data_IF_174562523299
#
_entry.id   IF_174562523299
#
_cell.length_a   1.000
_cell.length_b   1.000
_cell.length_c   1.000
_cell.angle_alpha   90.00
_cell.angle_beta   90.00
_cell.angle_gamma   90.00
#
_symmetry.space_group_name_H-M   'P 1'
#
loop_
_entity.id
_entity.type
_entity.pdbx_description
1 polymer ?
#
# COMPACT_ATOMS: atom_id res chain seq x y z
N UNK A 1 -6.92 0.85 -62.02
CA UNK A 1 -5.26 0.39 -61.34
C UNK A 1 -5.07 2.01 -61.11
N UNK A 2 -6.00 3.04 -61.67
CA UNK A 2 -5.37 4.58 -61.25
C UNK A 2 -5.74 4.88 -60.01
N UNK A 3 -7.09 4.33 -59.86
CA UNK A 3 -8.30 5.17 -58.82
C UNK A 3 -7.48 4.40 -57.35
N UNK A 4 -7.19 3.21 -57.56
CA UNK A 4 -6.62 2.60 -55.74
C UNK A 4 -5.39 3.06 -55.49
N UNK A 5 -4.37 3.55 -56.20
CA UNK A 5 -3.50 4.17 -55.59
C UNK A 5 -3.48 5.61 -55.23
N UNK A 6 -4.78 6.43 -55.63
CA UNK A 6 -5.05 7.69 -54.85
C UNK A 6 -5.72 7.58 -53.27
N UNK A 7 -6.42 6.88 -53.12
CA UNK A 7 -7.37 6.29 -52.48
C UNK A 7 -6.13 5.74 -51.07
N UNK A 8 -5.32 5.12 -51.27
CA UNK A 8 -4.25 4.83 -50.31
C UNK A 8 -3.40 6.15 -49.70
N UNK A 9 -3.31 6.89 -50.56
CA UNK A 9 -1.90 7.97 -50.35
C UNK A 9 -3.07 8.73 -49.63
N UNK A 10 -4.36 8.88 -49.67
CA UNK A 10 -5.10 9.94 -48.92
C UNK A 10 -5.73 9.28 -47.51
N UNK A 11 -5.57 8.02 -47.18
CA UNK A 11 -5.69 7.13 -45.89
C UNK A 11 -4.31 7.24 -45.59
N UNK A 12 -3.22 7.13 -46.07
CA UNK A 12 -1.42 7.79 -45.28
C UNK A 12 -1.67 8.47 -44.82
N UNK A 13 -1.91 9.99 -45.78
CA UNK A 13 -1.82 11.43 -45.40
C UNK A 13 -3.03 11.55 -43.75
N UNK A 14 -4.12 11.13 -43.83
CA UNK A 14 -4.81 11.35 -43.01
C UNK A 14 -4.45 10.96 -41.87
N UNK A 15 -4.27 9.30 -42.08
CA UNK A 15 -3.23 8.86 -40.38
C UNK A 15 -2.10 9.41 -40.01
N UNK A 16 -1.32 10.07 -40.45
CA UNK A 16 -0.07 11.16 -40.49
C UNK A 16 -0.76 12.62 -39.64
N UNK A 17 -1.80 12.97 -40.46
CA UNK A 17 -2.77 14.31 -39.79
C UNK A 17 -3.06 13.87 -38.09
N UNK A 18 -3.69 12.80 -38.64
CA UNK A 18 -4.18 12.44 -37.07
C UNK A 18 -3.18 12.05 -36.13
N UNK A 19 -2.19 11.67 -36.58
CA UNK A 19 -0.44 11.48 -35.19
C UNK A 19 -0.23 12.72 -35.40
N UNK A 20 0.19 13.97 -35.55
CA UNK A 20 0.24 14.93 -35.59
C UNK A 20 -0.66 15.52 -34.48
N UNK A 21 -2.15 15.34 -35.09
CA UNK A 21 -2.92 16.19 -34.55
C UNK A 21 -2.90 15.65 -32.56
N UNK A 22 -2.95 14.26 -32.69
CA UNK A 22 -2.98 13.27 -31.37
C UNK A 22 -1.22 14.10 -30.47
N UNK A 23 -0.20 14.28 -30.87
CA UNK A 23 1.10 14.62 -30.38
C UNK A 23 1.26 15.75 -29.96
N UNK A 24 0.16 16.87 -30.84
CA UNK A 24 -0.23 17.90 -30.19
C UNK A 24 -0.71 18.13 -29.17
N UNK A 25 -1.87 17.71 -29.30
CA UNK A 25 -3.05 17.56 -28.11
C UNK A 25 -2.17 16.87 -26.85
N UNK A 26 -1.35 15.69 -27.16
CA UNK A 26 -0.21 15.28 -25.84
C UNK A 26 0.64 16.26 -25.32
N UNK A 27 1.04 17.20 -26.52
CA UNK A 27 2.17 17.86 -25.88
C UNK A 27 1.49 19.62 -25.37
N UNK A 28 0.11 19.48 -25.50
CA UNK A 28 -0.54 20.76 -24.66
C UNK A 28 -1.10 19.98 -23.63
N UNK A 29 -1.67 18.55 -23.36
CA UNK A 29 -2.24 18.41 -21.73
C UNK A 29 -0.49 18.54 -21.02
N UNK A 30 0.68 18.01 -21.40
CA UNK A 30 1.72 18.04 -20.77
C UNK A 30 2.11 19.40 -20.16
N UNK A 31 1.99 19.91 -21.06
CA UNK A 31 1.97 21.64 -20.64
C UNK A 31 1.49 22.14 -19.56
N UNK A 32 -0.21 21.99 -19.86
CA UNK A 32 -1.55 22.07 -18.97
C UNK A 32 -0.76 21.71 -17.49
N UNK A 33 -0.57 20.27 -17.52
CA UNK A 33 0.12 19.22 -16.57
C UNK A 33 0.96 19.82 -15.66
N UNK A 34 1.98 20.24 -16.28
CA UNK A 34 3.52 20.61 -16.01
C UNK A 34 3.39 22.22 -14.76
N UNK A 35 2.58 23.06 -15.86
CA UNK A 35 1.79 24.25 -15.33
C UNK A 35 1.38 23.94 -14.07
N UNK A 36 0.14 22.79 -13.93
CA UNK A 36 -0.49 22.75 -12.90
C UNK A 36 0.47 22.79 -11.34
N UNK A 37 1.56 21.29 -11.84
CA UNK A 37 2.87 20.87 -10.93
C UNK A 37 3.05 22.21 -10.44
N UNK A 38 3.30 23.04 -11.55
CA UNK A 38 4.41 23.99 -10.37
C UNK A 38 3.81 25.32 -9.58
N UNK A 39 2.65 25.37 -10.14
CA UNK A 39 1.17 26.55 -9.33
C UNK A 39 1.56 25.52 -7.77
N UNK A 40 0.99 24.29 -7.62
CA UNK A 40 1.06 23.56 -6.58
C UNK A 40 2.01 23.76 -6.07
N UNK A 41 3.55 23.37 -6.30
CA UNK A 41 4.68 23.52 -5.69
C UNK A 41 5.11 25.03 -5.16
N UNK A 42 4.40 25.78 -5.54
CA UNK A 42 4.82 27.02 -5.75
C UNK A 42 4.00 27.51 -4.67
N UNK A 43 2.38 27.23 -4.28
CA UNK A 43 2.08 27.20 -3.18
C UNK A 43 2.07 26.83 -1.67
N UNK A 44 2.50 25.09 -1.77
CA UNK A 44 3.50 24.81 -0.66
C UNK A 44 4.82 25.62 -0.56
N UNK A 45 5.47 25.80 -1.31
CA UNK A 45 6.42 26.92 -0.58
C UNK A 45 6.16 28.06 -0.11
N UNK A 46 5.00 28.89 -0.32
CA UNK A 46 4.47 30.11 0.08
C UNK A 46 3.89 30.02 1.13
N UNK A 47 3.45 28.97 1.56
CA UNK A 47 2.44 29.03 2.92
C UNK A 47 3.46 28.69 4.15
N UNK A 48 2.51 29.60 5.20
CA UNK A 48 3.22 29.45 6.57
C UNK A 48 3.31 28.19 7.25
N UNK A 49 4.49 28.21 7.79
CA UNK A 49 4.75 26.88 8.97
C UNK A 49 3.16 26.68 9.40
N UNK A 50 2.52 27.34 10.02
CA UNK A 50 1.50 27.33 10.79
C UNK A 50 0.06 26.56 9.90
N UNK A 51 0.06 27.16 8.57
CA UNK A 51 -0.68 26.60 7.87
C UNK A 51 -0.50 25.16 7.26
N UNK A 52 0.94 25.24 7.39
CA UNK A 52 1.02 23.73 6.68
C UNK A 52 1.01 22.49 7.78
N UNK A 53 1.60 23.11 9.23
CA UNK A 53 0.89 21.80 10.65
C UNK A 53 -0.89 21.71 10.32
N UNK A 54 -1.36 23.05 10.36
CA UNK A 54 -3.24 22.46 9.74
C UNK A 54 -3.69 21.26 8.77
N UNK A 55 -2.56 21.52 7.76
CA UNK A 55 -2.85 21.18 7.05
C UNK A 55 -2.69 19.21 6.87
N UNK A 56 -0.96 19.53 7.49
CA UNK A 56 -0.82 18.00 7.87
C UNK A 56 -1.66 17.19 8.52
N UNK A 57 -2.23 18.05 9.70
CA UNK A 57 -3.15 17.34 10.43
C UNK A 57 -4.08 16.90 9.65
N UNK A 58 -4.68 17.86 9.05
CA UNK A 58 -6.71 17.48 8.15
C UNK A 58 -5.96 16.44 7.11
N UNK A 59 -4.81 16.15 6.68
CA UNK A 59 -4.84 15.31 5.37
C UNK A 59 -4.24 14.19 6.46
N UNK A 60 -3.73 13.71 7.90
CA UNK A 60 -3.79 12.84 8.63
C UNK A 60 -4.97 11.99 9.31
N UNK A 61 -6.26 13.06 9.57
CA UNK A 61 -7.57 12.73 9.43
C UNK A 61 -8.24 12.02 8.61
N UNK A 62 -7.83 12.81 7.20
CA UNK A 62 -8.45 12.61 6.26
C UNK A 62 -7.77 11.03 5.84
N UNK A 63 -6.40 10.33 5.80
CA UNK A 63 -5.64 9.23 5.46
C UNK A 63 -4.97 9.21 6.62
N UNK A 64 -5.54 8.23 7.62
CA UNK A 64 -4.61 7.70 8.90
C UNK A 64 -3.46 7.20 8.24
N UNK A 65 -3.05 6.54 6.92
CA UNK A 65 -2.26 5.83 6.55
C UNK A 65 -0.80 6.72 6.54
N UNK A 66 -0.70 7.55 6.40
CA UNK A 66 0.15 8.97 6.23
C UNK A 66 1.18 8.93 7.87
N UNK A 67 0.32 8.68 8.64
CA UNK A 67 1.09 8.59 10.17
C UNK A 67 2.18 8.05 10.03
N UNK A 68 2.33 6.74 9.05
CA UNK A 68 3.60 6.24 9.27
C UNK A 68 5.06 7.13 8.84
N UNK A 69 4.48 7.86 7.46
CA UNK A 69 5.66 8.15 6.64
C UNK A 69 6.10 9.79 7.67
N UNK A 70 4.90 10.31 8.40
CA UNK A 70 5.12 11.04 9.61
C UNK A 70 6.57 10.51 11.12
N UNK A 71 5.87 8.92 11.20
CA UNK A 71 6.74 8.52 12.34
C UNK A 71 7.82 8.32 11.64
N UNK A 72 8.19 7.09 10.28
CA UNK A 72 9.78 6.89 9.55
C UNK A 72 10.59 8.19 9.85
N UNK A 73 10.12 8.99 9.42
CA UNK A 73 10.75 10.25 9.16
C UNK A 73 11.11 10.85 10.64
N UNK A 74 10.33 11.05 11.57
CA UNK A 74 10.53 11.42 12.78
C UNK A 74 12.27 10.18 13.55
N UNK A 75 11.59 8.67 13.18
CA UNK A 75 13.02 8.22 13.37
C UNK A 75 13.46 8.01 12.66
N UNK A 76 14.18 8.32 11.46
CA UNK A 76 15.12 8.94 10.48
C UNK A 76 16.05 10.13 10.75
N UNK A 77 15.32 11.24 11.49
CA UNK A 77 15.88 12.26 12.32
C UNK A 77 16.19 11.95 13.23
N UNK A 78 15.79 11.29 14.13
CA UNK A 78 15.59 11.28 15.58
C UNK A 78 16.60 9.82 16.15
N UNK A 79 16.91 9.26 14.79
CA UNK A 79 17.21 8.09 15.53
C UNK A 79 15.98 6.79 16.04
N UNK A 80 16.24 5.43 16.18
CA UNK A 80 15.15 4.28 16.34
C UNK A 80 14.78 4.63 18.05
N UNK A 81 13.58 5.13 18.23
CA UNK A 81 12.86 4.39 19.33
C UNK A 81 13.21 3.06 20.04
N UNK A 82 13.26 3.37 21.23
CA UNK A 82 13.41 1.96 22.12
C UNK A 82 13.77 1.16 21.33
N UNK A 83 14.94 -0.15 21.39
CA UNK A 83 14.63 -1.64 20.76
C UNK A 83 14.16 -1.65 22.07
N UNK A 84 12.23 -2.68 21.72
CA UNK A 84 11.56 -3.01 22.47
C UNK A 84 12.64 -4.35 23.26
N UNK A 85 13.06 -4.52 24.29
CA UNK A 85 13.44 -5.04 24.93
C UNK A 85 12.73 -5.08 25.73
N UNK A 86 11.48 -6.08 26.10
CA UNK A 86 10.81 -6.49 27.06
C UNK A 86 9.36 -7.06 26.29
N UNK A 87 8.72 -8.56 26.92
CA UNK A 87 7.42 -8.86 26.68
C UNK A 87 6.44 -7.63 26.55
N UNK A 88 5.71 -7.18 25.93
CA UNK A 88 4.76 -6.15 25.69
C UNK A 88 3.45 -6.38 26.71
N UNK A 89 3.18 -5.07 26.75
CA UNK A 89 1.64 -4.90 27.73
C UNK A 89 0.69 -5.85 26.75
N UNK A 90 0.23 -7.01 27.49
CA UNK A 90 -0.67 -8.12 26.74
C UNK A 90 0.15 -9.67 26.39
N UNK A 91 1.25 -9.30 26.80
CA UNK A 91 2.16 -10.65 26.67
C UNK A 91 2.02 -11.32 25.48
N UNK A 92 1.93 -10.17 24.18
CA UNK A 92 2.68 -10.41 22.38
C UNK A 92 4.52 -10.53 22.83
N UNK A 93 5.10 -11.70 22.52
CA UNK A 93 6.32 -11.88 22.56
C UNK A 93 7.09 -10.68 21.75
N UNK A 94 7.42 -9.62 21.87
CA UNK A 94 8.17 -8.41 20.81
C UNK A 94 9.62 -9.17 20.43
N UNK A 95 9.36 -9.49 19.36
CA UNK A 95 10.71 -9.67 18.95
C UNK A 95 11.82 -11.14 18.92
N UNK A 96 11.35 -11.86 20.02
CA UNK A 96 12.29 -13.31 20.58
C UNK A 96 11.24 -14.72 19.97
N UNK A 97 9.72 -14.26 19.70
CA UNK A 97 9.64 -15.82 19.45
C UNK A 97 10.37 -16.22 17.96
N UNK A 98 10.94 -17.49 18.07
CA UNK A 98 11.42 -17.71 16.41
C UNK A 98 10.48 -18.10 16.00
N UNK A 99 10.18 -17.29 14.93
CA UNK A 99 9.88 -17.00 13.25
C UNK A 99 10.93 -18.45 12.71
N UNK A 100 10.45 -19.78 12.69
CA UNK A 100 11.45 -20.70 12.22
C UNK A 100 11.66 -20.64 10.82
N UNK A 101 11.29 -19.40 9.62
CA UNK A 101 11.68 -19.61 8.70
C UNK A 101 11.87 -18.10 7.98
N UNK A 102 13.33 -18.39 7.94
CA UNK A 102 14.15 -17.22 6.97
C UNK A 102 14.57 -16.21 7.17
N UNK A 103 15.94 -16.21 7.69
CA UNK A 103 16.87 -15.03 8.04
C UNK A 103 16.64 -13.27 7.04
N UNK A 104 15.62 -13.07 6.43
CA UNK A 104 15.70 -11.82 6.29
C UNK A 104 14.32 -10.75 6.39
N UNK A 105 13.30 -11.61 7.38
CA UNK A 105 11.82 -11.05 7.54
C UNK A 105 11.83 -10.72 9.13
N UNK A 106 12.80 -10.40 10.04
CA UNK A 106 12.79 -9.94 11.37
C UNK A 106 12.42 -8.16 11.31
N UNK A 107 11.81 -7.65 10.69
CA UNK A 107 11.86 -5.85 11.21
C UNK A 107 10.28 -5.91 12.19
N UNK A 108 10.81 -5.03 13.03
CA UNK A 108 9.43 -4.51 13.85
C UNK A 108 9.11 -3.59 13.45
N UNK A 109 8.02 -2.55 13.30
CA UNK A 109 7.66 -1.64 13.23
C UNK A 109 8.22 -0.16 13.85
N UNK A 110 9.36 -0.53 15.03
CA UNK A 110 10.19 0.66 15.67
C UNK A 110 9.65 1.61 16.59
N UNK A 111 8.12 1.78 16.56
CA UNK A 111 7.57 2.42 17.75
C UNK A 111 7.59 1.79 18.97
N UNK A 112 6.66 2.72 19.36
CA UNK A 112 7.34 2.68 21.23
C UNK A 112 6.26 1.56 21.45
N UNK A 113 5.98 0.86 22.80
CA UNK A 113 4.94 -0.01 22.93
C UNK A 113 3.68 0.42 23.35
N UNK A 114 3.63 1.74 23.84
CA UNK A 114 2.34 1.77 23.70
C UNK A 114 1.63 2.47 22.51
N UNK A 115 2.88 2.90 21.56
CA UNK A 115 2.57 3.01 20.21
C UNK A 115 2.27 2.31 18.99
N UNK A 116 2.63 1.01 19.35
CA UNK A 116 2.80 0.08 18.75
C UNK A 116 1.55 -0.03 17.26
N UNK A 117 2.26 -0.05 15.90
CA UNK A 117 1.56 -0.27 14.98
C UNK A 117 0.58 -1.29 14.85
N UNK A 118 0.79 -2.40 15.61
CA UNK A 118 -0.27 -3.72 15.67
C UNK A 118 -1.17 -3.10 16.37
N UNK A 119 -1.34 -2.31 17.79
CA UNK A 119 -1.97 -1.83 18.98
C UNK A 119 -3.12 -0.32 18.12
N UNK A 120 -2.93 0.36 17.18
CA UNK A 120 -3.44 1.26 16.60
C UNK A 120 -4.74 0.74 16.11
N UNK A 121 -5.81 1.54 16.62
CA UNK A 121 -7.43 1.13 15.64
C UNK A 121 -7.68 1.23 14.70
N UNK A 122 -7.06 2.43 13.68
CA UNK A 122 -7.12 1.37 11.91
C UNK A 122 -6.31 0.28 11.85
N UNK A 123 -5.33 -0.27 12.28
CA UNK A 123 -4.93 -1.60 12.17
C UNK A 123 -5.65 -2.33 12.58
N UNK A 124 -6.53 -2.58 13.53
CA UNK A 124 -7.75 -3.31 14.10
C UNK A 124 -9.36 -2.93 13.09
N UNK A 125 -8.97 -1.99 12.49
CA UNK A 125 -9.85 -1.77 11.35
C UNK A 125 -9.67 -2.50 9.60
N UNK A 126 -8.62 -2.24 9.66
CA UNK A 126 -8.25 -2.21 8.36
C UNK A 126 -7.42 -4.01 8.10
N UNK A 127 -7.09 -4.18 8.94
CA UNK A 127 -6.14 -5.42 8.96
C UNK A 127 -6.78 -6.71 9.78
N UNK A 128 -7.88 -6.57 10.63
CA UNK A 128 -8.23 -7.51 11.64
C UNK A 128 -9.91 -7.53 11.86
N UNK A 129 -10.59 -6.64 11.36
CA UNK A 129 -12.45 -6.78 11.06
C UNK A 129 -12.47 -7.66 10.12
N UNK A 130 -13.18 -8.47 10.52
CA UNK A 130 -13.40 -9.43 9.63
C UNK A 130 -14.89 -9.48 8.25
N UNK A 131 -15.54 -8.47 8.74
CA UNK A 131 -16.67 -7.45 8.02
C UNK A 131 -16.17 -6.74 7.22
N UNK A 132 -15.09 -6.29 6.94
CA UNK A 132 -13.94 -5.11 6.27
C UNK A 132 -12.85 -6.12 5.32
N UNK A 133 -12.10 -7.52 5.80
CA UNK A 133 -12.11 -8.09 5.19
C UNK A 133 -13.26 -9.05 4.24
N UNK A 134 -14.04 -9.45 4.63
CA UNK A 134 -14.88 -9.96 4.04
C UNK A 134 -15.64 -9.14 2.67
N UNK A 135 -16.08 -7.94 2.87
CA UNK A 135 -16.02 -7.40 1.68
C UNK A 135 -15.04 -7.27 0.90
N UNK A 136 -14.02 -6.68 0.99
CA UNK A 136 -12.97 -6.51 -0.09
C UNK A 136 -12.32 -7.64 -0.39
N UNK A 137 -13.09 -8.98 0.11
CA UNK A 137 -12.82 -10.53 -0.34
C UNK A 137 -13.64 -10.70 -1.53
N UNK A 138 -14.99 -10.31 -1.13
CA UNK A 138 -16.20 -10.54 -2.58
C UNK A 138 -15.99 -9.18 -3.13
N UNK A 139 -15.50 -8.25 -3.53
CA UNK A 139 -15.24 -7.51 -3.90
C UNK A 139 -14.20 -7.41 -5.47
N UNK A 140 -13.53 -8.06 -4.79
CA UNK A 140 -11.83 -8.88 -5.52
C UNK A 140 -12.51 -10.03 -6.38
N UNK A 141 -13.63 -10.88 -5.79
CA UNK A 141 -14.13 -11.96 -6.75
C UNK A 141 -14.76 -11.27 -7.74
N UNK A 142 -15.67 -10.60 -7.15
CA UNK A 142 -16.54 -10.14 -8.18
C UNK A 142 -15.57 -9.39 -9.61
N UNK A 143 -14.52 -8.55 -8.98
CA UNK A 143 -13.72 -8.04 -10.25
C UNK A 143 -13.04 -9.10 -11.36
N UNK A 144 -12.16 -10.16 -10.61
CA UNK A 144 -11.58 -10.99 -11.35
C UNK A 144 -12.37 -12.38 -11.51
N UNK A 145 -13.51 -12.23 -11.71
CA UNK A 145 -14.50 -13.68 -11.97
C UNK A 145 -13.93 -15.25 -11.72
N UNK A 146 -12.72 -14.81 -10.79
CA UNK A 146 -12.12 -15.89 -9.88
C UNK A 146 -13.08 -16.36 -9.00
N UNK A 147 -13.88 -16.85 -8.60
CA UNK A 147 -15.36 -17.68 -7.92
C UNK A 147 -13.82 -19.04 -7.14
N UNK A 148 -12.45 -18.98 -6.12
CA UNK A 148 -12.36 -20.11 -5.66
C UNK A 148 -13.17 -21.07 -5.20
N UNK A 149 -13.03 -22.03 -5.76
CA UNK A 149 -13.90 -23.25 -4.76
C UNK A 149 -13.26 -23.53 -3.08
N UNK A 150 -14.16 -22.63 -1.96
CA UNK A 150 -13.22 -22.52 -0.64
C UNK A 150 -13.53 -24.04 -0.06
N UNK A 151 -12.65 -24.44 0.39
CA UNK A 151 -13.01 -25.54 1.38
C UNK A 151 -13.24 -25.14 3.04
N UNK A 152 -13.93 -26.17 3.70
CA UNK A 152 -14.25 -25.79 4.89
C UNK A 152 -12.77 -25.50 6.01
N UNK A 153 -12.63 -24.35 5.92
CA UNK A 153 -11.34 -23.59 7.74
C UNK A 153 -10.41 -23.01 5.92
N UNK A 154 -10.97 -22.68 5.04
CA UNK A 154 -9.73 -21.54 4.04
C UNK A 154 -9.86 -20.11 4.91
N UNK A 155 -10.90 -19.75 5.42
CA UNK A 155 -11.35 -18.28 5.58
C UNK A 155 -10.26 -17.77 6.50
N UNK A 156 -9.53 -18.53 7.50
CA UNK A 156 -8.51 -17.89 8.49
C UNK A 156 -7.40 -17.21 7.30
N UNK A 157 -7.05 -18.27 6.22
CA UNK A 157 -6.19 -18.28 5.56
C UNK A 157 -6.22 -17.17 4.33
N UNK A 158 -7.59 -16.69 4.03
CA UNK A 158 -8.04 -15.94 3.09
C UNK A 158 -7.52 -14.52 3.77
N UNK A 159 -8.63 -14.32 4.91
CA UNK A 159 -8.33 -13.55 5.57
C UNK A 159 -6.87 -12.69 6.25
N UNK A 160 -5.71 -14.09 6.70
CA UNK A 160 -4.79 -13.46 6.86
C UNK A 160 -4.36 -12.89 5.38
N UNK A 161 -4.24 -13.46 4.26
CA UNK A 161 -3.96 -12.70 2.48
C UNK A 161 -4.00 -11.70 2.38
N UNK A 162 -5.67 -11.33 2.86
CA UNK A 162 -6.64 -10.18 2.60
C UNK A 162 -5.77 -8.87 3.53
N UNK A 163 -5.11 -9.48 4.56
CA UNK A 163 -4.70 -8.74 5.84
C UNK A 163 -3.87 -8.12 5.65
N UNK A 164 -2.79 -9.16 5.28
CA UNK A 164 -1.84 -8.54 4.69
C UNK A 164 -1.11 -7.94 3.36
N UNK A 165 -2.44 -7.76 2.41
CA UNK A 165 -2.31 -7.28 1.25
C UNK A 165 -2.98 -5.47 1.79
N UNK A 166 -3.81 -5.33 2.40
CA UNK A 166 -4.45 -4.33 2.86
C UNK A 166 -3.34 -3.69 4.33
N UNK A 167 -2.95 -4.20 5.03
CA UNK A 167 -1.87 -3.37 5.38
C UNK A 167 -0.61 -2.85 4.57
N UNK A 168 -0.19 -3.30 3.29
CA UNK A 168 0.53 -2.94 2.85
C UNK A 168 0.10 -2.07 1.50
N UNK A 169 -1.04 -1.74 1.39
CA UNK A 169 -1.67 -0.46 0.75
C UNK A 169 -2.11 0.52 1.30
N UNK A 170 -2.42 0.59 2.73
CA UNK A 170 -2.70 1.05 3.38
C UNK A 170 -1.18 2.09 4.02
N UNK A 171 -0.66 1.46 4.16
CA UNK A 171 1.22 1.68 4.67
C UNK A 171 1.73 2.52 3.10
N UNK A 172 1.87 1.81 2.16
CA UNK A 172 2.38 2.31 1.25
C UNK A 172 1.49 2.76 -0.69
N UNK A 173 0.32 2.57 -0.21
CA UNK A 173 -0.15 2.56 -1.37
C UNK A 173 -0.69 1.24 -2.42
N UNK A 174 -0.39 1.86 -3.82
CA UNK A 174 -0.14 0.58 -4.61
C UNK A 174 1.11 0.70 -5.03
N UNK A 175 1.84 -0.34 -5.27
CA UNK A 175 2.83 -0.77 -5.35
C UNK A 175 3.30 -1.35 -6.79
N UNK A 176 2.34 -1.91 -7.38
CA UNK A 176 2.23 -2.29 -8.83
C UNK A 176 3.07 -3.68 -8.67
N UNK A 177 3.37 -4.56 -9.52
CA UNK A 177 3.93 -6.10 -9.73
C UNK A 177 5.57 -6.03 -9.40
N UNK A 178 5.88 -6.85 -8.51
CA UNK A 178 7.32 -7.22 -8.58
C UNK A 178 7.69 -6.51 -7.30
N UNK A 179 6.81 -5.04 -6.65
CA UNK A 179 7.93 -4.46 -5.52
C UNK A 179 6.78 -4.80 -4.32
N UNK A 180 7.36 -5.59 -3.58
CA UNK A 180 7.04 -6.19 -2.69
C UNK A 180 7.60 -5.65 -1.40
N UNK A 181 6.74 -4.93 -0.17
CA UNK A 181 6.88 -4.57 0.91
C UNK A 181 6.83 -5.38 1.99
N UNK A 182 7.74 -5.60 3.52
CA UNK A 182 7.93 -6.66 4.09
C UNK A 182 7.14 -5.91 5.39
N UNK A 183 6.17 -6.75 5.84
CA UNK A 183 5.38 -6.02 6.73
C UNK A 183 6.27 -6.31 8.38
N UNK A 184 5.84 -5.62 9.43
CA UNK A 184 6.64 -5.82 10.62
C UNK A 184 6.02 -6.87 11.60
N UNK A 185 6.99 -7.58 12.01
CA UNK A 185 6.68 -9.01 12.88
C UNK A 185 5.58 -8.65 13.89
N UNK A 186 5.73 -7.91 14.35
CA UNK A 186 4.76 -6.96 15.49
C UNK A 186 3.06 -7.10 14.64
N UNK A 187 3.29 -6.53 13.58
CA UNK A 187 2.08 -6.83 12.50
C UNK A 187 1.16 -8.10 11.85
N UNK A 188 2.13 -9.37 11.95
CA UNK A 188 2.49 -10.36 11.38
C UNK A 188 1.73 -10.75 12.08
N UNK A 189 2.48 -11.53 13.67
CA UNK A 189 1.43 -11.72 14.58
C UNK A 189 0.84 -11.68 15.14
N UNK A 190 0.23 -10.48 15.11
CA UNK A 190 -1.13 -9.85 15.70
C UNK A 190 -2.26 -10.27 14.51
N UNK A 191 -1.68 -10.39 13.18
CA UNK A 191 -2.68 -10.77 12.04
C UNK A 191 -3.09 -12.38 12.42
N UNK A 192 -1.66 -12.63 12.37
CA UNK A 192 -1.82 -14.78 12.60
C UNK A 192 -2.64 -15.16 13.83
N UNK A 193 -2.42 -14.28 14.85
CA UNK A 193 -3.07 -14.40 16.35
C UNK A 193 -4.78 -14.05 15.99
N UNK A 194 -4.86 -13.64 15.49
CA UNK A 194 -6.81 -13.42 14.67
C UNK A 194 -7.05 -14.10 13.97
N UNK A 195 -6.19 -14.48 12.85
CA UNK A 195 -6.50 -15.37 11.83
C UNK A 195 -5.48 -16.70 12.03
N UNK A 196 -5.65 -17.58 12.99
CA UNK A 196 -4.40 -18.61 13.21
C UNK A 196 -4.79 -19.85 12.18
N UNK A 197 -3.41 -20.36 11.71
CA UNK A 197 -3.34 -21.77 10.91
C UNK A 197 -3.42 -23.07 11.94
N UNK A 198 -4.57 -23.71 11.72
CA UNK A 198 -4.93 -25.05 12.47
C UNK A 198 -3.93 -25.72 13.11
N UNK A 199 -2.56 -25.94 12.10
CA UNK A 199 -1.08 -26.23 12.26
C UNK A 199 -0.04 -25.53 11.86
N UNK A 200 -0.37 -24.18 12.37
CA UNK A 200 0.86 -23.33 12.64
C UNK A 200 1.27 -23.05 11.12
N UNK A 201 1.48 -24.02 10.05
CA UNK A 201 1.77 -23.81 8.94
C UNK A 201 2.10 -22.31 8.36
N UNK A 202 2.80 -21.33 8.31
CA UNK A 202 3.19 -20.07 7.87
C UNK A 202 4.36 -20.68 7.02
N UNK A 203 3.96 -19.81 5.53
CA UNK A 203 5.06 -19.26 4.47
C UNK A 203 5.43 -17.77 4.72
N UNK A 204 6.84 -17.90 4.72
CA UNK A 204 7.29 -16.49 4.51
C UNK A 204 7.32 -15.39 4.18
N UNK A 205 8.07 -14.35 3.87
CA UNK A 205 7.89 -13.95 2.63
C UNK A 205 8.77 -14.27 1.56
N UNK A 206 8.20 -13.88 0.35
CA UNK A 206 8.74 -14.36 -0.77
C UNK A 206 9.01 -12.97 -1.74
N UNK A 207 10.37 -12.67 -2.14
CA UNK A 207 10.50 -11.65 -3.22
C UNK A 207 9.57 -11.26 -4.09
N UNK A 208 9.77 -10.46 -4.67
CA UNK A 208 9.13 -10.07 -6.14
C UNK A 208 9.97 -10.88 -6.84
N UNK A 209 9.69 -11.48 -8.11
CA UNK A 209 9.90 -11.61 -9.46
C UNK A 209 10.09 -11.10 -10.42
#
# INVERSE_FOLDING_TARGET
MHQEGEEDEEEENHDEEDARQLQETILKESKVSKGREEKRQRLLQEMSLEDHRRLTAGLLERQPGLIFDLLMEHQQRHGAPHICRGTGYLGVPVATADMPYGTGARKCCGQDPAHCVSLMPHFTQYCLDEGYLRIHRQYREDLTAFGNVREPGDDNREYRHAAYRHFIFWQHGSLGQGNRRVIPSCCVCRIREKFPDPQGQYTGYIPGI
#
